data_IF_329136931669
#
_entry.id   IF_329136931669
#
_cell.length_a   1.000
_cell.length_b   1.000
_cell.length_c   1.000
_cell.angle_alpha   90.00
_cell.angle_beta   90.00
_cell.angle_gamma   90.00
#
_symmetry.space_group_name_H-M   'P 1'
#
loop_
_entity.id
_entity.type
_entity.pdbx_description
1 polymer ?
#
# COMPACT_ATOMS: atom_id res chain seq x y z
N UNK A 1 -15.89 -13.15 23.62
CA UNK A 1 -14.58 -13.82 23.14
C UNK A 1 -14.39 -15.41 23.44
N UNK A 2 -14.56 -15.41 24.48
CA UNK A 2 -14.23 -16.92 25.51
C UNK A 2 -15.10 -18.09 24.66
N UNK A 3 -16.54 -17.72 24.37
CA UNK A 3 -17.73 -18.45 24.33
C UNK A 3 -17.45 -18.29 22.65
N UNK A 4 -17.22 -17.78 21.84
CA UNK A 4 -16.67 -17.68 20.01
C UNK A 4 -15.63 -18.45 20.04
N UNK A 5 -14.84 -18.37 20.58
CA UNK A 5 -13.55 -19.69 20.23
C UNK A 5 -14.05 -20.90 20.55
N UNK A 6 -14.70 -21.11 21.60
CA UNK A 6 -15.22 -22.61 22.51
C UNK A 6 -16.09 -23.09 21.28
N UNK A 7 -17.01 -22.20 20.51
CA UNK A 7 -18.28 -22.68 19.66
C UNK A 7 -17.22 -23.18 18.34
N UNK A 8 -16.33 -22.01 18.41
CA UNK A 8 -15.07 -22.71 16.78
C UNK A 8 -14.60 -23.97 16.95
N UNK A 9 -13.74 -24.28 17.97
CA UNK A 9 -12.80 -24.86 18.49
C UNK A 9 -14.02 -26.57 18.89
N UNK A 10 -15.42 -26.20 18.92
CA UNK A 10 -16.44 -27.28 19.16
C UNK A 10 -16.48 -27.71 17.69
N UNK A 11 -16.88 -26.69 16.72
CA UNK A 11 -17.59 -26.68 15.34
C UNK A 11 -16.13 -27.38 14.56
N UNK A 12 -14.88 -28.34 14.59
CA UNK A 12 -13.92 -28.82 14.39
C UNK A 12 -12.96 -27.63 13.70
N UNK A 13 -12.99 -26.38 13.89
CA UNK A 13 -11.96 -25.69 13.53
C UNK A 13 -11.93 -25.25 12.00
N UNK A 14 -13.39 -24.78 11.61
CA UNK A 14 -13.57 -24.63 10.07
C UNK A 14 -13.04 -23.56 9.88
N UNK A 15 -11.89 -23.72 8.70
CA UNK A 15 -10.90 -22.94 7.92
C UNK A 15 -11.74 -22.46 6.78
N UNK A 16 -12.28 -20.99 6.43
CA UNK A 16 -12.81 -20.43 4.97
C UNK A 16 -11.55 -20.74 3.93
N UNK A 17 -11.52 -21.19 2.86
CA UNK A 17 -10.32 -21.35 1.67
C UNK A 17 -10.75 -19.86 1.08
N UNK A 18 -9.95 -18.54 1.63
CA UNK A 18 -9.27 -17.98 0.82
C UNK A 18 -8.31 -18.29 -0.21
N UNK A 19 -7.48 -17.34 -1.16
CA UNK A 19 -6.71 -18.21 -2.22
C UNK A 19 -5.02 -17.37 -0.97
N UNK A 20 -4.46 -19.03 -0.70
CA UNK A 20 -3.29 -19.05 0.02
C UNK A 20 -2.01 -18.12 -0.55
N UNK A 21 -2.09 -17.02 0.19
CA UNK A 21 -0.65 -16.47 0.07
C UNK A 21 0.23 -16.79 1.43
N UNK A 22 1.18 -17.90 1.89
CA UNK A 22 1.62 -18.04 2.84
C UNK A 22 2.01 -17.50 4.06
N UNK A 23 1.64 -16.57 4.72
CA UNK A 23 2.44 -15.20 5.20
C UNK A 23 1.90 -15.92 7.20
N UNK A 24 2.55 -15.92 8.23
CA UNK A 24 1.80 -15.96 9.18
C UNK A 24 0.55 -15.44 9.85
N UNK A 25 0.90 -13.90 9.20
CA UNK A 25 -0.68 -13.05 9.86
C UNK A 25 -1.85 -13.49 8.71
N UNK A 26 -1.66 -14.68 7.29
CA UNK A 26 -3.06 -14.81 6.66
C UNK A 26 -3.74 -15.94 7.49
N UNK A 27 -2.90 -16.96 7.95
CA UNK A 27 -2.93 -17.98 8.99
C UNK A 27 -4.10 -17.28 10.19
N UNK A 28 -3.24 -16.24 10.49
CA UNK A 28 -4.07 -15.63 11.56
C UNK A 28 -5.70 -15.28 11.61
N UNK A 29 -5.70 -14.39 10.38
CA UNK A 29 -6.97 -13.88 9.53
C UNK A 29 -7.60 -15.06 9.38
N UNK A 30 -7.52 -16.22 8.63
CA UNK A 30 -8.23 -17.19 8.37
C UNK A 30 -8.87 -17.68 9.62
N UNK A 31 -8.12 -18.05 10.68
CA UNK A 31 -8.82 -18.29 12.30
C UNK A 31 -9.80 -17.41 12.48
N UNK A 32 -9.43 -15.82 12.25
CA UNK A 32 -10.43 -15.01 12.74
C UNK A 32 -11.72 -14.50 11.92
N UNK A 33 -11.52 -14.70 10.73
CA UNK A 33 -12.40 -14.96 9.74
C UNK A 33 -13.48 -16.15 10.41
N UNK A 34 -13.05 -17.40 10.51
CA UNK A 34 -13.38 -19.05 10.72
C UNK A 34 -14.91 -18.44 12.27
N UNK A 35 -13.91 -17.63 13.04
CA UNK A 35 -14.32 -17.65 14.21
C UNK A 35 -15.61 -16.56 14.76
N UNK A 36 -15.54 -15.34 13.38
CA UNK A 36 -16.14 -14.26 13.44
C UNK A 36 -17.31 -15.02 12.53
N UNK A 37 -17.54 -15.51 11.74
CA UNK A 37 -18.09 -16.21 10.43
C UNK A 37 -19.51 -17.13 11.52
N UNK A 38 -18.78 -18.05 12.13
CA UNK A 38 -19.32 -18.73 13.80
C UNK A 38 -20.80 -18.03 14.03
N UNK A 39 -19.70 -16.68 14.35
CA UNK A 39 -20.77 -15.78 15.60
C UNK A 39 -21.50 -14.67 14.98
N UNK A 40 -21.78 -15.10 13.38
CA UNK A 40 -22.81 -14.33 12.46
C UNK A 40 -22.25 -13.09 12.02
N UNK A 41 -20.93 -12.90 12.21
CA UNK A 41 -20.05 -11.92 11.64
C UNK A 41 -19.69 -12.49 10.21
N UNK A 42 -19.95 -12.19 9.13
CA UNK A 42 -19.86 -12.31 8.17
C UNK A 42 -19.10 -11.03 6.81
N UNK A 43 -17.77 -11.65 6.29
CA UNK A 43 -17.17 -10.36 5.42
C UNK A 43 -15.72 -10.04 6.21
N UNK A 44 -15.43 -10.59 6.83
CA UNK A 44 -13.87 -10.03 8.19
C UNK A 44 -13.07 -9.89 7.03
N UNK A 45 -12.63 -11.10 6.39
CA UNK A 45 -11.87 -11.01 4.87
C UNK A 45 -12.12 -9.94 3.44
N UNK A 46 -13.35 -9.92 3.12
CA UNK A 46 -13.71 -9.19 2.15
C UNK A 46 -13.59 -8.02 2.42
N UNK A 47 -13.28 -7.26 3.16
CA UNK A 47 -12.51 -5.50 3.62
C UNK A 47 -10.94 -5.97 4.19
N UNK A 48 -10.88 -7.37 3.95
CA UNK A 48 -9.34 -7.20 4.59
C UNK A 48 -8.46 -6.49 3.93
N UNK A 49 -8.15 -6.21 2.34
CA UNK A 49 -7.17 -5.45 1.42
C UNK A 49 -7.56 -4.08 1.83
N UNK A 50 -8.97 -3.61 1.82
CA UNK A 50 -9.59 -2.24 2.21
C UNK A 50 -9.08 -1.71 3.45
N UNK A 51 -8.84 -2.64 4.74
CA UNK A 51 -9.03 -2.77 6.41
C UNK A 51 -7.12 -2.13 6.28
N UNK A 52 -6.54 -3.30 5.82
CA UNK A 52 -4.89 -3.36 5.46
C UNK A 52 -4.44 -2.02 5.25
N UNK A 53 -5.23 -0.79 4.49
CA UNK A 53 -4.30 0.22 3.97
C UNK A 53 -5.03 0.71 5.02
N UNK A 54 -6.39 0.98 5.71
CA UNK A 54 -6.70 2.02 6.73
C UNK A 54 -6.30 2.17 7.40
N UNK A 55 -4.84 1.25 8.06
CA UNK A 55 -4.08 1.76 9.26
C UNK A 55 -2.77 2.38 8.84
N UNK A 56 -2.23 2.31 7.50
CA UNK A 56 -0.90 2.45 7.02
C UNK A 56 -0.73 3.91 6.97
N UNK A 57 -0.39 4.54 7.51
CA UNK A 57 0.81 5.89 7.26
C UNK A 57 1.24 6.33 6.02
N UNK A 58 1.89 5.44 5.59
CA UNK A 58 2.48 5.11 4.01
C UNK A 58 1.51 5.56 2.94
N UNK A 59 0.29 4.61 3.34
CA UNK A 59 -0.71 4.61 2.09
C UNK A 59 -1.61 5.87 2.12
N UNK A 60 -1.79 6.42 3.01
CA UNK A 60 -2.56 8.00 3.24
C UNK A 60 -1.47 8.69 2.80
N UNK A 61 -0.09 8.56 3.15
CA UNK A 61 0.54 9.20 2.06
C UNK A 61 0.79 9.66 0.55
N UNK A 62 0.94 8.26 0.01
CA UNK A 62 0.85 7.65 -0.97
C UNK A 62 -0.34 7.96 -1.68
N UNK A 63 -1.85 8.24 -0.86
CA UNK A 63 -2.96 8.39 -1.41
C UNK A 63 -3.10 9.69 -1.63
N UNK A 64 -2.88 10.76 -0.53
CA UNK A 64 -2.45 12.27 -0.92
C UNK A 64 -1.27 12.73 -1.76
N UNK A 65 -0.41 11.73 -2.59
CA UNK A 65 0.79 11.93 -3.37
C UNK A 65 -0.33 11.47 -4.75
N UNK A 66 -0.78 10.43 -4.75
CA UNK A 66 -1.61 10.22 -5.86
C UNK A 66 -2.88 11.45 -6.41
N UNK A 67 -3.38 12.25 -5.10
CA UNK A 67 -4.80 13.12 -4.79
C UNK A 67 -4.15 14.50 -5.72
N UNK A 68 -2.75 14.67 -4.98
CA UNK A 68 -2.36 16.16 -5.93
C UNK A 68 -1.28 16.00 -7.29
N UNK A 69 -1.11 14.72 -7.88
CA UNK A 69 -0.47 15.21 -8.88
C UNK A 69 -1.10 13.81 -10.21
N UNK A 70 -1.80 12.73 -9.55
CA UNK A 70 -2.62 12.27 -10.74
C UNK A 70 -2.91 13.08 -11.99
N UNK A 71 -2.73 12.33 -13.05
CA UNK A 71 -3.13 13.39 -14.76
C UNK A 71 -1.57 13.57 -15.02
N UNK A 72 -0.68 13.87 -14.62
CA UNK A 72 0.72 14.81 -14.52
C UNK A 72 1.61 13.62 -15.29
N UNK A 73 2.22 14.40 -15.94
CA UNK A 73 3.30 13.49 -16.57
C UNK A 73 4.26 12.69 -15.56
N UNK A 74 4.83 11.80 -15.68
CA UNK A 74 5.52 11.15 -14.34
C UNK A 74 6.78 11.61 -14.61
N UNK A 75 7.75 11.54 -13.85
CA UNK A 75 8.98 12.01 -13.82
C UNK A 75 10.13 10.62 -12.73
N UNK A 76 11.92 10.70 -13.08
CA UNK A 76 12.21 10.09 -12.01
C UNK A 76 12.07 10.47 -10.93
N UNK A 77 12.85 9.33 -9.94
CA UNK A 77 12.76 9.69 -8.70
C UNK A 77 13.36 11.27 -8.37
N UNK A 78 14.63 11.14 -8.89
CA UNK A 78 15.38 12.61 -8.64
C UNK A 78 14.12 13.98 -9.00
N UNK A 79 13.59 13.74 -10.19
CA UNK A 79 12.38 14.85 -10.37
C UNK A 79 10.87 14.81 -8.82
N UNK A 80 10.70 13.57 -8.59
CA UNK A 80 10.07 13.60 -7.20
C UNK A 80 10.53 14.24 -6.27
N UNK A 81 11.64 14.14 -5.82
CA UNK A 81 12.45 14.45 -4.69
C UNK A 81 11.69 16.11 -4.46
N UNK A 82 12.25 16.79 -5.81
CA UNK A 82 11.60 18.22 -5.91
C UNK A 82 10.26 18.75 -5.85
N UNK A 83 9.22 17.41 -6.34
CA UNK A 83 7.83 18.03 -5.99
C UNK A 83 7.40 17.33 -4.62
N UNK A 84 8.12 16.65 -3.67
CA UNK A 84 8.16 15.89 -2.76
C UNK A 84 8.73 16.58 -1.22
N UNK A 85 9.13 17.65 -1.86
CA UNK A 85 10.14 18.39 -0.85
C UNK A 85 9.39 18.60 0.87
N UNK A 86 8.63 19.05 0.83
CA UNK A 86 7.77 19.56 1.51
C UNK A 86 6.82 18.99 2.37
N UNK A 87 6.39 17.44 1.12
CA UNK A 87 5.80 16.49 2.37
C UNK A 87 6.29 15.38 2.87
N UNK A 88 7.99 15.22 2.50
CA UNK A 88 8.71 14.37 2.93
C UNK A 88 9.92 14.88 3.36
N UNK A 89 9.56 16.40 4.23
CA UNK A 89 10.75 17.31 4.77
C UNK A 89 11.26 16.07 6.09
N UNK A 90 10.30 15.33 6.93
CA UNK A 90 10.73 14.91 7.37
C UNK A 90 12.08 13.40 7.67
N UNK A 91 11.35 12.95 6.60
CA UNK A 91 12.66 12.06 5.66
C UNK A 91 13.43 12.45 5.11
N UNK A 92 13.52 13.62 4.72
CA UNK A 92 14.93 13.82 3.75
C UNK A 92 15.46 14.47 4.71
N UNK A 93 15.48 14.46 5.99
CA UNK A 93 16.87 14.98 7.61
C UNK A 93 17.16 13.56 7.44
N UNK A 94 18.59 13.52 8.13
CA UNK A 94 19.24 13.04 8.81
C UNK A 94 18.58 12.68 10.13
N UNK A 95 18.83 11.57 11.41
CA UNK A 95 18.95 11.47 12.80
C UNK A 95 19.24 12.70 13.10
N UNK A 96 19.98 14.01 12.98
CA UNK A 96 20.36 14.99 13.87
C UNK A 96 19.52 16.19 12.84
N UNK A 97 18.72 15.87 12.35
CA UNK A 97 18.10 17.26 11.12
C UNK A 97 18.58 17.65 9.94
N UNK A 98 19.92 17.25 10.16
CA UNK A 98 20.61 17.58 8.74
C UNK A 98 20.01 17.44 7.58
N UNK A 99 19.60 17.93 6.46
CA UNK A 99 19.25 17.95 4.85
C UNK A 99 19.88 16.45 4.26
N UNK A 100 19.53 15.62 3.64
CA UNK A 100 19.91 14.52 3.54
C UNK A 100 20.69 14.92 1.88
N UNK A 101 21.97 14.52 1.03
CA UNK A 101 21.94 14.49 -0.16
C UNK A 101 20.68 14.00 -1.10
N UNK A 102 21.41 14.90 -2.29
CA UNK A 102 19.38 14.51 -3.15
C UNK A 102 19.95 12.83 -3.98
N UNK A 103 21.15 11.61 -3.79
CA UNK A 103 21.20 10.84 -3.77
C UNK A 103 20.29 9.60 -2.63
N UNK A 104 20.67 10.10 -1.98
CA UNK A 104 19.84 9.84 -0.31
C UNK A 104 18.03 9.96 -0.47
N UNK A 105 18.16 11.57 -1.27
CA UNK A 105 16.56 11.25 -1.15
C UNK A 105 15.49 10.80 -2.26
N UNK A 106 16.17 10.66 -3.31
CA UNK A 106 15.87 9.87 -4.31
C UNK A 106 15.82 8.57 -4.47
N UNK A 107 16.61 7.64 -3.19
CA UNK A 107 16.78 6.16 -2.98
C UNK A 107 15.14 6.18 -1.90
N UNK A 108 14.73 7.19 -1.06
CA UNK A 108 13.91 7.09 -0.29
C UNK A 108 12.56 7.27 -1.22
N UNK A 109 12.01 8.15 -1.73
CA UNK A 109 11.51 8.24 -2.84
C UNK A 109 11.08 6.95 -3.94
N UNK A 110 12.53 6.49 -4.67
CA UNK A 110 12.57 5.06 -5.48
C UNK A 110 11.74 4.04 -4.29
N UNK A 111 12.12 3.50 -3.13
CA UNK A 111 12.07 2.74 -2.36
C UNK A 111 10.29 2.72 -1.70
N UNK A 112 10.21 4.15 -1.70
CA UNK A 112 8.74 4.10 -1.21
C UNK A 112 7.60 3.88 -2.53
N UNK A 113 8.00 4.56 -3.68
CA UNK A 113 7.33 3.96 -4.82
C UNK A 113 7.23 2.75 -5.40
N UNK A 114 8.44 1.99 -5.32
CA UNK A 114 8.64 0.62 -5.02
C UNK A 114 8.02 -0.82 -4.48
N UNK A 115 7.19 0.03 -3.11
CA UNK A 115 6.85 -0.69 -2.31
C UNK A 115 5.28 -0.82 -2.94
N UNK A 116 4.26 0.79 -3.30
CA UNK A 116 3.37 0.98 -3.86
C UNK A 116 3.48 0.89 -5.71
N UNK A 117 4.11 -0.08 -6.17
CA UNK A 117 3.76 -0.17 -7.70
C UNK A 117 2.65 -0.79 -7.59
N UNK A 118 1.78 -0.78 -8.82
CA UNK A 118 0.27 -1.64 -8.94
C UNK A 118 -0.38 -1.72 -8.39
N UNK A 119 -0.27 -0.67 -6.92
CA UNK A 119 -1.27 -0.32 -5.98
C UNK A 119 -2.62 0.76 -6.24
N UNK A 120 -3.44 0.60 -6.26
CA UNK A 120 -4.92 1.20 -6.83
C UNK A 120 -5.22 2.28 -5.82
N UNK A 121 -5.20 3.61 -5.85
CA UNK A 121 -5.93 4.83 -5.10
C UNK A 121 -6.87 5.35 -6.03
N UNK A 122 -8.16 5.53 -5.08
CA UNK A 122 -9.28 6.04 -5.37
C UNK A 122 -9.11 7.46 -4.99
N UNK A 123 -8.99 8.37 -5.56
CA UNK A 123 -9.31 9.98 -5.78
C UNK A 123 -10.81 10.03 -6.77
N UNK A 124 -11.44 10.64 -5.84
CA UNK A 124 -12.70 11.21 -6.49
C UNK A 124 -13.60 9.75 -6.91
N UNK A 125 -14.03 9.83 -8.04
CA UNK A 125 -14.74 8.50 -8.22
C UNK A 125 -13.97 8.19 -9.45
N UNK A 126 -12.33 8.25 -9.83
CA UNK A 126 -11.88 7.50 -10.62
C UNK A 126 -10.55 6.70 -9.47
N UNK A 127 -9.71 5.59 -9.89
CA UNK A 127 -8.99 4.99 -9.56
C UNK A 127 -7.61 4.84 -10.23
N UNK A 128 -6.10 4.90 -9.24
CA UNK A 128 -5.42 5.69 -10.51
C UNK A 128 -4.19 4.32 -9.49
N UNK A 129 -3.35 4.28 -10.84
CA UNK A 129 -1.77 3.35 -10.68
C UNK A 129 -1.15 3.84 -10.32
N UNK A 130 0.19 3.63 -9.28
CA UNK A 130 1.28 3.85 -9.35
C UNK A 130 2.08 2.97 -10.76
N UNK A 131 2.51 3.60 -11.84
CA UNK A 131 3.45 2.73 -12.75
C UNK A 131 4.43 2.80 -12.89
N UNK A 132 5.76 2.43 -13.26
CA UNK A 132 6.92 2.53 -13.42
C UNK A 132 6.91 1.95 -14.90
N UNK A 133 7.92 2.80 -15.54
CA UNK A 133 8.40 3.09 -16.93
C UNK A 133 9.58 2.97 -17.10
N UNK A 134 10.11 2.26 -18.33
CA UNK A 134 11.68 2.62 -18.71
C UNK A 134 11.42 3.62 -19.77
N UNK A 135 12.16 4.49 -20.03
CA UNK A 135 12.04 5.53 -21.28
C UNK A 135 13.38 4.59 -22.50
N UNK A 136 12.78 4.69 -23.46
CA UNK A 136 13.62 4.13 -25.13
C UNK A 136 15.19 4.36 -24.39
N UNK A 137 16.07 3.46 -24.32
CA UNK A 137 17.42 3.66 -24.26
C UNK A 137 18.06 3.96 -23.03
N UNK A 138 17.11 4.32 -21.74
CA UNK A 138 16.85 4.81 -20.47
C UNK A 138 16.92 3.60 -19.51
N UNK A 139 17.43 1.96 -20.10
CA UNK A 139 16.60 0.80 -18.78
C UNK A 139 16.96 1.19 -17.09
N UNK A 140 17.76 2.23 -16.72
CA UNK A 140 18.44 2.11 -15.56
C UNK A 140 17.81 3.77 -14.99
N UNK A 141 17.18 4.64 -15.74
CA UNK A 141 16.39 5.47 -14.73
C UNK A 141 15.10 5.21 -15.09
N UNK A 142 14.35 4.68 -14.17
CA UNK A 142 12.66 4.60 -14.23
C UNK A 142 11.82 5.70 -13.80
N UNK A 143 10.52 5.71 -14.50
CA UNK A 143 9.82 7.11 -14.63
C UNK A 143 8.70 6.67 -13.75
N UNK A 144 8.58 6.94 -12.81
CA UNK A 144 6.88 6.95 -11.86
C UNK A 144 6.03 7.80 -12.33
N UNK A 145 4.73 7.49 -12.30
CA UNK A 145 3.62 8.00 -13.07
C UNK A 145 2.51 7.40 -12.40
N UNK A 146 1.80 8.12 -11.65
CA UNK A 146 0.05 7.54 -12.02
C UNK A 146 -0.56 7.61 -13.29
N UNK A 147 -1.17 6.19 -13.46
CA UNK A 147 -1.87 6.37 -14.69
C UNK A 147 -3.31 6.05 -14.20
N UNK A 148 -4.54 6.48 -14.94
CA UNK A 148 -6.10 6.33 -14.62
C UNK A 148 -5.76 4.41 -15.04
N UNK A 149 -6.83 4.11 -14.01
CA UNK A 149 -7.24 2.29 -14.22
C UNK A 149 -8.94 2.82 -15.08
N UNK A 150 -8.91 1.89 -15.87
CA UNK A 150 -9.78 1.78 -16.48
C UNK A 150 -11.12 1.02 -15.60
N UNK A 151 -12.26 1.57 -15.67
CA UNK A 151 -12.91 0.94 -14.81
C UNK A 151 -13.84 -0.22 -15.85
#
# INVERSE_FOLDING_TARGET
LAGMVKAWLDAGRPEYEEPAQHSTSQLWAGTMDGILRLSGFDGFLTNFEESAHAFDPRYELMLDIASAHHGKAGSAAAGWVAILEEVLVDRFKDRRGNPRSARSKSTIVGSLFREYLDVEFAVGDRKWRLERKYPEGEKRKPVYGFQEVAS
#
